data_IF_734417717688
#
_entry.id   IF_734417717688
#
_cell.length_a   1.000
_cell.length_b   1.000
_cell.length_c   1.000
_cell.angle_alpha   90.00
_cell.angle_beta   90.00
_cell.angle_gamma   90.00
#
_symmetry.space_group_name_H-M   'P 1'
#
loop_
_entity.id
_entity.type
_entity.pdbx_description
1 polymer ?
#
# COMPACT_ATOMS: atom_id res chain seq x y z
N UNK A 1 9.11 -11.93 43.56
CA UNK A 1 9.78 -11.08 42.99
C UNK A 1 9.89 -11.39 41.30
N UNK A 2 9.87 -12.36 40.69
CA UNK A 2 10.36 -12.82 40.00
C UNK A 2 9.22 -12.86 38.72
N UNK A 3 7.68 -13.25 39.14
CA UNK A 3 6.66 -13.30 38.92
C UNK A 3 6.54 -12.11 37.61
N UNK A 4 7.11 -10.91 38.29
CA UNK A 4 6.47 -9.54 38.10
C UNK A 4 7.80 -9.26 36.63
N UNK A 5 8.76 -9.39 36.86
CA UNK A 5 9.93 -9.59 35.44
C UNK A 5 9.12 -10.62 35.02
N UNK A 6 8.84 -11.74 34.92
CA UNK A 6 8.35 -12.48 34.00
C UNK A 6 7.25 -11.80 33.31
N UNK A 7 6.47 -11.66 33.92
CA UNK A 7 5.00 -10.89 33.19
C UNK A 7 5.14 -9.21 32.50
N UNK A 8 6.61 -8.43 32.96
CA UNK A 8 7.37 -7.12 31.79
C UNK A 8 8.03 -8.03 30.88
N UNK A 9 8.47 -8.85 30.96
CA UNK A 9 9.31 -9.16 29.55
C UNK A 9 8.57 -9.87 28.80
N UNK A 10 7.38 -10.17 28.42
CA UNK A 10 6.06 -10.67 27.86
C UNK A 10 5.57 -9.33 27.17
N UNK A 11 5.14 -8.48 28.04
CA UNK A 11 4.89 -7.32 27.18
C UNK A 11 5.88 -6.89 26.52
N UNK A 12 7.31 -6.57 26.79
CA UNK A 12 8.21 -6.28 25.47
C UNK A 12 8.52 -7.24 24.49
N UNK A 13 8.42 -8.34 24.32
CA UNK A 13 8.39 -9.21 23.29
C UNK A 13 7.13 -9.34 22.35
N UNK A 14 6.16 -8.47 22.99
CA UNK A 14 4.77 -8.55 21.61
C UNK A 14 4.70 -7.24 21.18
N UNK A 15 5.70 -5.83 21.33
CA UNK A 15 5.80 -4.82 20.86
C UNK A 15 6.97 -5.07 19.54
N UNK A 16 7.52 -5.97 19.58
CA UNK A 16 8.90 -6.42 19.09
C UNK A 16 8.22 -7.11 17.47
N UNK A 17 6.87 -7.43 17.44
CA UNK A 17 6.93 -8.03 16.01
C UNK A 17 6.19 -6.75 15.18
N UNK A 18 6.20 -5.88 15.37
CA UNK A 18 5.67 -4.80 14.18
C UNK A 18 6.19 -4.65 13.04
N UNK A 19 5.80 -5.24 12.04
CA UNK A 19 6.21 -4.89 10.70
C UNK A 19 7.16 -4.33 9.75
N UNK A 20 8.25 -5.39 9.45
CA UNK A 20 8.76 -4.99 8.30
C UNK A 20 8.33 -5.14 7.34
N UNK A 21 7.57 -4.13 5.97
CA UNK A 21 7.05 -4.71 4.73
C UNK A 21 8.09 -4.36 3.52
N UNK A 22 8.65 -4.93 3.25
CA UNK A 22 9.42 -4.68 2.01
C UNK A 22 8.72 -5.07 0.92
N UNK A 23 8.46 -3.62 0.12
CA UNK A 23 8.41 -3.55 -1.45
C UNK A 23 9.58 -3.08 -1.87
N UNK A 24 10.56 -4.43 -2.03
CA UNK A 24 11.24 -4.33 -3.11
C UNK A 24 10.83 -4.53 -4.64
N UNK A 25 10.08 -3.81 -5.16
CA UNK A 25 9.82 -3.95 -6.56
C UNK A 25 9.85 -2.25 -7.21
N UNK A 26 10.63 -2.14 -7.92
CA UNK A 26 10.78 -1.42 -9.12
C UNK A 26 9.77 -1.42 -10.32
N UNK A 27 8.71 -0.57 -10.06
CA UNK A 27 7.63 -0.82 -10.91
C UNK A 27 8.33 -0.04 -12.64
N UNK A 28 8.16 -1.50 -13.50
CA UNK A 28 8.08 -0.58 -14.80
C UNK A 28 7.08 0.17 -15.32
N UNK A 29 7.24 1.50 -15.26
CA UNK A 29 6.16 2.24 -15.45
C UNK A 29 5.92 2.41 -17.16
N UNK A 30 5.72 1.65 -17.77
CA UNK A 30 5.82 0.84 -18.95
C UNK A 30 4.36 -0.17 -19.40
N UNK A 31 3.93 -0.68 -18.36
CA UNK A 31 2.80 -1.72 -18.15
C UNK A 31 1.42 -1.49 -17.92
N UNK A 32 1.55 0.28 -17.87
CA UNK A 32 -0.31 0.83 -17.46
C UNK A 32 -0.64 1.13 -18.47
N UNK A 33 -1.88 0.70 -19.38
CA UNK A 33 -2.42 1.34 -20.15
C UNK A 33 -2.70 2.95 -20.17
N UNK A 34 -2.85 3.46 -21.06
CA UNK A 34 -3.64 4.78 -21.35
C UNK A 34 -5.02 4.58 -21.06
N UNK A 35 -5.21 4.97 -20.00
CA UNK A 35 -6.72 5.08 -19.41
C UNK A 35 -7.42 6.87 -18.35
N UNK A 36 -8.17 6.75 -18.28
CA UNK A 36 -8.68 8.58 -17.78
C UNK A 36 -8.51 7.56 -16.11
N UNK A 37 -8.37 9.17 -15.33
CA UNK A 37 -8.32 8.81 -14.12
C UNK A 37 -9.17 7.94 -13.47
N UNK A 38 -10.87 8.09 -13.40
CA UNK A 38 -11.71 6.93 -13.12
C UNK A 38 -11.24 5.99 -13.57
N UNK A 39 -10.88 4.84 -14.17
CA UNK A 39 -10.83 3.77 -15.04
C UNK A 39 -9.22 3.31 -14.47
N UNK A 40 -8.50 3.86 -14.43
CA UNK A 40 -6.72 4.10 -13.42
C UNK A 40 -7.60 3.70 -12.36
N UNK A 41 -8.21 4.77 -11.29
CA UNK A 41 -8.42 4.10 -10.08
C UNK A 41 -9.54 3.21 -9.63
N UNK A 42 -10.52 3.20 -10.13
CA UNK A 42 -11.45 1.51 -10.46
C UNK A 42 -10.37 0.23 -10.44
N UNK A 43 -9.90 0.22 -11.31
CA UNK A 43 -8.33 -1.11 -11.61
C UNK A 43 -7.79 -1.34 -10.77
N UNK A 44 -7.07 -0.20 -9.82
CA UNK A 44 -6.46 0.05 -8.41
C UNK A 44 -7.62 -0.72 -7.79
N UNK A 45 -9.14 -0.43 -7.47
CA UNK A 45 -9.78 -0.87 -6.44
C UNK A 45 -9.87 -1.93 -6.42
N UNK A 46 -10.04 -2.41 -7.68
CA UNK A 46 -10.43 -4.16 -8.31
C UNK A 46 -9.74 -4.73 -7.73
N UNK A 47 -8.19 -4.26 -8.26
CA UNK A 47 -7.06 -5.35 -8.24
C UNK A 47 -6.53 -5.42 -6.06
N UNK A 48 -7.04 -4.23 -5.57
CA UNK A 48 -7.15 -4.60 -4.07
C UNK A 48 -7.65 -5.42 -3.76
N UNK A 49 -9.09 -5.44 -4.31
CA UNK A 49 -10.57 -6.28 -3.59
C UNK A 49 -9.79 -7.71 -4.23
N UNK A 50 -9.52 -7.97 -5.05
CA UNK A 50 -8.63 -9.22 -5.65
C UNK A 50 -7.49 -9.36 -4.54
N UNK A 51 -7.21 -9.13 -3.64
CA UNK A 51 -5.50 -9.10 -3.50
C UNK A 51 -4.20 -8.69 -4.19
N UNK A 52 -4.56 -8.29 -4.84
CA UNK A 52 -3.29 -8.05 -5.67
C UNK A 52 -2.93 -6.50 -5.40
N UNK A 53 -1.80 -6.70 -4.92
CA UNK A 53 -1.86 -5.02 -4.12
C UNK A 53 -0.44 -4.76 -5.40
N UNK A 54 0.19 -5.77 -5.30
CA UNK A 54 1.27 -5.11 -6.15
C UNK A 54 0.59 -3.94 -7.71
N UNK A 55 -0.29 -4.87 -8.48
CA UNK A 55 -1.02 -4.53 -9.62
C UNK A 55 -1.90 -3.47 -8.92
N UNK A 56 -2.75 -3.20 -7.75
CA UNK A 56 -2.89 -2.07 -7.73
C UNK A 56 -2.52 -0.78 -7.33
N UNK A 57 -1.02 -0.96 -6.58
CA UNK A 57 0.23 0.23 -6.31
C UNK A 57 0.64 0.86 -8.07
N UNK A 58 0.63 -0.17 -9.17
CA UNK A 58 1.30 0.40 -10.37
C UNK A 58 0.26 1.19 -11.30
N UNK A 59 -1.14 0.83 -10.59
CA UNK A 59 -2.31 1.56 -11.23
C UNK A 59 -2.59 2.91 -10.71
N UNK A 60 -2.04 3.12 -9.43
CA UNK A 60 -2.53 4.07 -8.49
C UNK A 60 -0.87 5.16 -8.71
N UNK A 61 -0.50 4.28 -8.63
CA UNK A 61 1.39 5.32 -9.12
C UNK A 61 0.97 6.16 -10.88
N UNK A 62 0.53 5.19 -11.39
CA UNK A 62 0.13 5.99 -12.68
C UNK A 62 -0.75 6.98 -12.76
N UNK A 63 -1.71 6.34 -11.68
CA UNK A 63 -2.54 7.54 -11.65
C UNK A 63 -2.16 9.33 -10.99
N UNK A 64 -1.22 8.57 -10.31
CA UNK A 64 -0.46 10.14 -9.41
C UNK A 64 -0.13 10.98 -9.85
N UNK A 65 1.05 10.10 -11.09
CA UNK A 65 1.99 10.34 -11.73
C UNK A 65 0.80 11.49 -13.41
N UNK A 66 0.42 10.63 -14.29
CA UNK A 66 -0.91 11.17 -14.65
C UNK A 66 -1.83 12.58 -14.79
N UNK A 67 -1.91 12.15 -13.27
CA UNK A 67 -3.00 13.16 -12.24
C UNK A 67 -2.69 13.84 -11.42
N UNK A 68 -1.65 14.60 -11.25
CA UNK A 68 -1.39 14.74 -9.91
C UNK A 68 -2.41 15.95 -9.37
N UNK A 69 -3.27 16.43 -9.72
CA UNK A 69 -4.26 17.52 -8.91
C UNK A 69 -5.75 16.90 -9.39
N UNK A 70 -6.16 15.90 -9.62
CA UNK A 70 -7.47 15.22 -10.09
C UNK A 70 -8.31 14.72 -9.00
N UNK A 71 -9.51 14.24 -9.19
CA UNK A 71 -11.16 14.15 -8.42
C UNK A 71 -10.09 12.94 -7.02
N UNK A 72 -8.98 12.11 -7.47
CA UNK A 72 -8.50 11.18 -6.73
C UNK A 72 -7.15 11.23 -5.84
N UNK A 73 -7.32 12.45 -6.49
CA UNK A 73 -5.19 13.26 -5.91
C UNK A 73 -5.08 12.52 -4.45
N UNK A 74 -6.61 13.01 -3.60
CA UNK A 74 -6.58 12.85 -2.30
C UNK A 74 -6.28 11.47 -1.62
N UNK A 75 -7.38 10.61 -2.32
CA UNK A 75 -7.14 9.23 -2.15
C UNK A 75 -6.45 8.09 -2.36
N UNK A 76 -5.60 8.49 -3.51
CA UNK A 76 -4.83 8.03 -4.24
C UNK A 76 -2.95 7.54 -2.65
N UNK A 77 -3.29 9.17 -2.61
CA UNK A 77 -2.00 9.12 -1.57
C UNK A 77 -2.67 7.79 -0.26
N UNK A 78 -3.44 7.99 0.05
CA UNK A 78 -4.17 6.90 1.24
C UNK A 78 -4.06 5.21 0.84
N UNK A 79 -4.49 5.52 -0.34
CA UNK A 79 -4.30 4.07 -0.98
C UNK A 79 -3.03 3.07 -1.51
N UNK A 80 -2.20 4.13 -1.75
CA UNK A 80 -0.32 3.66 -2.23
C UNK A 80 0.42 3.15 -0.68
#
# INVERSE_FOLDING_TARGET
MLNKFFLSAICACAIAISGCHSDAESVNKDKVPDLSASSLYQTAKASMADSNYSKARQYLEALDTRYPFGEYTDQVQLDL
#
